data_IF_657319615754
#
_entry.id   IF_657319615754
#
_cell.length_a   1.000
_cell.length_b   1.000
_cell.length_c   1.000
_cell.angle_alpha   90.00
_cell.angle_beta   90.00
_cell.angle_gamma   90.00
#
_symmetry.space_group_name_H-M   'P 1'
#
loop_
_entity.id
_entity.type
_entity.pdbx_description
1 polymer ?
#
# COMPACT_ATOMS: atom_id res chain seq x y z
N UNK A 1 -16.32 16.31 -8.19
CA UNK A 1 -16.23 15.94 -6.78
C UNK A 1 -17.53 16.51 -6.90
N UNK A 2 -18.08 16.30 -5.51
CA UNK A 2 -19.76 17.07 -5.42
C UNK A 2 -19.17 17.89 -4.41
N UNK A 3 -19.96 19.10 -3.56
CA UNK A 3 -18.99 20.37 -2.82
C UNK A 3 -19.57 19.52 -1.35
N UNK A 4 -20.40 18.76 -1.31
CA UNK A 4 -21.00 17.96 -0.13
C UNK A 4 -19.91 17.01 0.81
N UNK A 5 -19.02 16.41 0.38
CA UNK A 5 -18.25 15.08 1.01
C UNK A 5 -17.70 15.24 1.81
N UNK A 6 -17.03 16.42 1.60
CA UNK A 6 -16.23 16.81 3.07
C UNK A 6 -16.72 17.22 4.57
N UNK A 7 -17.90 18.03 3.79
CA UNK A 7 -19.03 18.20 5.04
C UNK A 7 -19.65 16.90 5.99
N UNK A 8 -19.55 15.73 5.31
CA UNK A 8 -19.78 14.26 6.00
C UNK A 8 -18.91 13.86 6.69
N UNK A 9 -17.27 14.54 6.77
CA UNK A 9 -16.21 14.27 7.96
C UNK A 9 -16.36 15.05 8.98
N UNK A 10 -15.91 14.00 10.32
CA UNK A 10 -15.70 15.10 11.34
C UNK A 10 -14.46 15.74 11.24
N UNK A 11 -13.40 15.31 10.78
CA UNK A 11 -12.18 15.92 10.27
C UNK A 11 -11.80 15.96 9.03
N UNK A 12 -10.84 17.15 8.30
CA UNK A 12 -10.43 16.76 7.17
C UNK A 12 -9.32 17.18 7.28
N UNK A 13 -8.09 17.26 7.37
CA UNK A 13 -6.44 17.67 7.04
C UNK A 13 -6.02 17.34 5.75
N UNK A 14 -5.60 18.42 4.56
CA UNK A 14 -4.75 18.18 3.82
C UNK A 14 -3.48 18.90 4.25
N UNK A 15 -2.41 17.78 4.15
CA UNK A 15 -0.80 18.14 4.30
C UNK A 15 -0.51 18.61 3.61
N UNK A 16 -0.72 18.89 2.03
CA UNK A 16 -0.55 19.35 0.50
C UNK A 16 0.56 18.27 0.12
N UNK A 17 0.81 17.02 0.67
CA UNK A 17 1.75 15.75 0.22
C UNK A 17 2.76 16.48 -1.19
N UNK A 18 3.98 16.69 -1.22
CA UNK A 18 4.74 17.13 -1.84
C UNK A 18 4.93 15.59 -3.05
N UNK A 19 3.81 16.22 -4.12
CA UNK A 19 3.42 15.32 -5.29
C UNK A 19 5.10 15.24 -5.79
N UNK A 20 6.15 14.20 -5.93
CA UNK A 20 6.69 14.07 -6.65
C UNK A 20 6.76 14.37 -8.00
N UNK A 21 7.14 15.52 -8.63
CA UNK A 21 7.08 15.27 -9.82
C UNK A 21 7.03 14.25 -11.02
N UNK A 22 6.01 13.56 -11.58
CA UNK A 22 5.75 12.54 -11.96
C UNK A 22 7.02 12.76 -13.49
N UNK A 23 7.48 13.68 -14.06
CA UNK A 23 7.89 13.94 -15.05
C UNK A 23 9.55 13.92 -14.81
N UNK A 24 9.78 14.71 -13.22
CA UNK A 24 11.26 14.76 -13.06
C UNK A 24 11.91 13.09 -12.46
N UNK A 25 11.03 12.63 -11.80
CA UNK A 25 11.24 11.07 -11.57
C UNK A 25 10.90 10.12 -12.44
N UNK A 26 10.66 9.92 -13.78
CA UNK A 26 10.24 9.35 -15.00
C UNK A 26 11.87 10.05 -15.63
N UNK A 27 12.25 10.89 -15.94
CA UNK A 27 13.45 11.56 -16.47
C UNK A 27 14.34 10.94 -15.56
N UNK A 28 14.97 11.16 -14.58
CA UNK A 28 15.85 10.51 -13.51
C UNK A 28 16.15 9.47 -13.40
N UNK A 29 14.61 8.30 -13.07
CA UNK A 29 14.63 6.91 -13.39
C UNK A 29 15.30 6.55 -14.60
N UNK A 30 14.90 6.99 -15.97
CA UNK A 30 15.11 6.47 -16.91
C UNK A 30 16.90 7.15 -17.63
N UNK A 31 17.50 8.09 -16.91
CA UNK A 31 18.39 8.25 -17.26
C UNK A 31 19.84 7.82 -16.53
N UNK A 32 19.51 6.59 -15.36
CA UNK A 32 20.00 6.23 -14.42
C UNK A 32 20.60 4.59 -15.53
N UNK A 33 21.84 4.10 -15.18
CA UNK A 33 21.99 2.92 -16.09
C UNK A 33 21.64 1.57 -15.96
N UNK A 34 20.51 1.11 -14.58
CA UNK A 34 19.46 0.66 -14.47
C UNK A 34 18.43 1.50 -14.11
N UNK A 35 17.62 1.47 -15.37
CA UNK A 35 16.57 2.13 -15.85
C UNK A 35 15.28 1.99 -14.73
N UNK A 36 14.29 3.18 -13.84
CA UNK A 36 13.63 2.21 -13.05
C UNK A 36 12.58 3.63 -12.73
N UNK A 37 10.95 2.91 -12.49
CA UNK A 37 10.20 4.14 -12.04
C UNK A 37 9.58 3.49 -10.31
N UNK A 38 9.46 4.75 -9.84
CA UNK A 38 8.96 4.46 -8.64
C UNK A 38 6.96 3.99 -8.82
N UNK A 39 6.57 2.41 -8.13
CA UNK A 39 5.32 2.19 -8.00
C UNK A 39 4.13 3.60 -7.32
N UNK A 40 4.42 4.05 -6.76
CA UNK A 40 3.48 5.12 -6.49
C UNK A 40 3.05 5.64 -7.55
N UNK A 41 3.76 5.81 -8.74
CA UNK A 41 2.77 6.04 -9.74
C UNK A 41 2.22 5.49 -11.09
N UNK A 42 2.22 4.15 -10.05
CA UNK A 42 0.68 2.84 -10.85
C UNK A 42 -0.72 3.81 -10.70
N UNK A 43 -0.57 4.41 -9.75
CA UNK A 43 -2.27 4.93 -9.24
C UNK A 43 -2.33 6.26 -9.81
N UNK A 44 -3.07 6.06 -11.49
CA UNK A 44 -3.24 7.26 -11.30
C UNK A 44 -5.13 6.54 -11.43
N UNK A 45 -5.89 7.67 -12.25
CA UNK A 45 -7.67 6.86 -12.17
C UNK A 45 -7.42 5.80 -12.65
N UNK A 46 -7.21 5.08 -13.77
CA UNK A 46 -6.80 4.07 -14.83
C UNK A 46 -6.26 2.47 -13.98
N UNK A 47 -4.97 2.92 -13.23
CA UNK A 47 -3.83 2.29 -12.74
C UNK A 47 -4.85 1.86 -11.54
N UNK A 48 -5.67 2.23 -10.23
CA UNK A 48 -6.24 2.31 -9.57
C UNK A 48 -7.41 1.25 -9.71
N UNK A 49 -8.02 1.23 -10.84
CA UNK A 49 -9.34 0.46 -11.45
C UNK A 49 -8.64 -0.70 -11.90
N UNK A 50 -7.44 -0.76 -12.59
CA UNK A 50 -6.97 -2.17 -12.35
C UNK A 50 -6.44 -2.60 -11.24
N UNK A 51 -5.67 -1.86 -10.52
CA UNK A 51 -5.32 -2.37 -9.15
C UNK A 51 -6.38 -2.89 -8.18
N UNK A 52 -7.61 -2.51 -8.65
CA UNK A 52 -9.14 -3.10 -7.95
C UNK A 52 -9.35 -4.41 -8.99
N UNK A 53 -8.89 -4.45 -9.73
CA UNK A 53 -9.47 -5.55 -10.54
C UNK A 53 -8.40 -7.29 -10.15
N UNK A 54 -7.23 -6.64 -10.45
CA UNK A 54 -5.78 -7.01 -9.83
C UNK A 54 -6.24 -7.98 -8.16
N UNK A 55 -7.10 -7.45 -7.14
CA UNK A 55 -7.81 -7.93 -6.11
C UNK A 55 -8.38 -8.76 -6.29
N UNK A 56 -9.63 -8.95 -7.18
CA UNK A 56 -10.36 -10.07 -7.37
C UNK A 56 -10.08 -11.40 -8.24
N UNK A 57 -8.64 -10.88 -8.48
CA UNK A 57 -8.09 -12.78 -9.66
C UNK A 57 -7.93 -13.59 -8.78
N UNK A 58 -8.15 -14.80 -9.28
CA UNK A 58 -7.76 -15.86 -8.57
C UNK A 58 -6.50 -16.46 -8.29
N UNK A 59 -5.27 -15.88 -8.72
CA UNK A 59 -4.01 -15.71 -8.88
C UNK A 59 -3.55 -15.24 -7.54
N UNK A 60 -4.13 -13.82 -7.23
CA UNK A 60 -3.79 -12.42 -6.69
C UNK A 60 -4.22 -13.01 -4.82
N UNK A 61 -3.54 -13.89 -4.33
CA UNK A 61 -4.63 -14.26 -3.32
C UNK A 61 -4.34 -13.46 -2.25
N UNK A 62 -3.45 -12.36 -2.27
CA UNK A 62 -3.54 -11.37 -1.07
C UNK A 62 -4.62 -10.87 -0.50
N UNK A 63 -5.38 -10.13 -1.29
CA UNK A 63 -6.21 -9.36 -0.77
C UNK A 63 -7.03 -10.24 -0.33
N UNK A 64 -7.90 -11.23 -0.46
CA UNK A 64 -8.70 -12.59 -0.41
C UNK A 64 -8.12 -13.26 1.14
N UNK A 65 -6.70 -13.51 0.73
CA UNK A 65 -6.49 -14.33 2.19
C UNK A 65 -6.31 -13.09 3.54
N UNK A 66 -5.82 -11.85 3.05
CA UNK A 66 -5.80 -11.22 4.69
C UNK A 66 -7.42 -10.85 4.96
N UNK A 67 -8.50 -10.26 3.81
CA UNK A 67 -9.69 -10.21 4.36
C UNK A 67 -10.19 -11.26 5.16
N UNK A 68 -9.86 -12.75 4.81
CA UNK A 68 -10.36 -14.10 5.47
C UNK A 68 -9.86 -13.77 6.70
N UNK A 69 -8.45 -13.61 7.00
CA UNK A 69 -7.97 -13.78 8.22
C UNK A 69 -8.83 -12.12 9.23
N UNK A 70 -8.94 -11.10 8.44
CA UNK A 70 -9.31 -10.36 9.31
C UNK A 70 -10.52 -10.55 10.32
N UNK A 71 -11.73 -11.24 9.39
CA UNK A 71 -13.39 -11.86 9.25
C UNK A 71 -12.89 -13.01 10.59
N UNK A 72 -12.52 -14.12 10.16
CA UNK A 72 -12.51 -15.22 11.21
C UNK A 72 -11.85 -15.16 12.65
N UNK A 73 -10.98 -13.71 12.15
CA UNK A 73 -10.24 -13.71 13.94
C UNK A 73 -10.86 -11.94 14.30
N UNK A 74 -12.11 -11.23 13.74
CA UNK A 74 -12.34 -10.24 13.51
C UNK A 74 -12.44 -10.31 15.20
N UNK A 75 -13.36 -10.50 16.08
CA UNK A 75 -13.58 -10.70 17.46
C UNK A 75 -12.64 -10.61 18.42
N UNK A 76 -11.46 -11.50 18.21
CA UNK A 76 -10.06 -11.90 19.07
C UNK A 76 -9.28 -10.72 18.34
N UNK A 77 -8.96 -9.94 17.63
CA UNK A 77 -8.42 -8.59 17.20
C UNK A 77 -9.36 -7.57 17.76
N UNK A 78 -10.62 -7.45 18.24
CA UNK A 78 -10.96 -6.35 18.58
C UNK A 78 -11.12 -6.66 20.79
N UNK A 79 -10.95 -7.62 20.83
CA UNK A 79 -10.47 -8.06 22.05
C UNK A 79 -8.94 -7.81 22.78
N UNK A 80 -8.12 -7.67 21.76
CA UNK A 80 -6.81 -7.33 20.93
C UNK A 80 -6.33 -5.74 22.08
N UNK A 81 -6.87 -5.32 20.55
CA UNK A 81 -7.12 -3.80 20.73
C UNK A 81 -7.94 -3.02 22.03
N UNK A 82 -9.35 -3.48 22.43
CA UNK A 82 -9.59 -3.18 23.23
C UNK A 82 -10.84 -2.47 23.18
N UNK A 83 -11.44 -1.45 24.08
CA UNK A 83 -12.65 -0.40 24.00
C UNK A 83 -11.79 0.77 23.88
N UNK A 84 -13.03 1.76 23.10
CA UNK A 84 -12.15 3.29 22.45
C UNK A 84 -11.09 3.33 22.54
N UNK A 85 -10.63 3.04 21.33
CA UNK A 85 -9.32 2.84 20.56
C UNK A 85 -9.93 4.15 19.23
N UNK A 86 -8.59 4.82 19.11
CA UNK A 86 -8.52 5.82 17.94
C UNK A 86 -7.84 5.08 16.75
N UNK A 87 -8.59 4.78 15.73
CA UNK A 87 -8.12 4.06 14.54
C UNK A 87 -7.48 4.81 13.62
N UNK A 88 -6.44 4.85 12.72
CA UNK A 88 -5.49 5.60 12.52
C UNK A 88 -5.13 3.96 10.82
N UNK A 89 -6.04 4.43 9.82
CA UNK A 89 -5.32 2.97 8.28
C UNK A 89 -4.16 4.32 7.76
N UNK A 90 -3.28 3.83 7.83
CA UNK A 90 -2.28 3.96 6.41
C UNK A 90 -2.41 3.47 5.16
N UNK A 91 -2.69 4.31 4.45
CA UNK A 91 -2.50 4.15 2.84
C UNK A 91 -4.33 2.88 2.49
N UNK A 92 -5.28 3.91 3.06
CA UNK A 92 -7.10 3.30 3.11
C UNK A 92 -7.65 2.98 1.95
N UNK A 93 -6.85 3.36 0.49
CA UNK A 93 -7.48 2.71 -0.48
C UNK A 93 -9.10 2.82 -0.39
N UNK A 94 -9.18 1.88 -1.21
CA UNK A 94 -11.07 1.64 -0.88
C UNK A 94 -11.42 1.27 0.36
N UNK A 95 -10.99 1.80 1.42
CA UNK A 95 -11.37 1.32 2.70
C UNK A 95 -12.61 0.06 2.92
N UNK A 96 -11.89 -1.37 2.44
CA UNK A 96 -13.08 -2.37 2.64
C UNK A 96 -12.80 -3.12 3.82
N UNK A 97 -11.26 -3.12 3.97
CA UNK A 97 -11.01 -3.94 5.32
C UNK A 97 -11.18 -3.31 5.99
N UNK A 98 -11.26 -2.47 6.77
CA UNK A 98 -11.50 -1.59 7.55
C UNK A 98 -12.79 -1.83 8.28
N UNK A 99 -13.79 -1.74 7.47
CA UNK A 99 -15.28 -2.04 7.74
C UNK A 99 -15.04 -3.52 8.82
N UNK A 100 -14.43 -4.28 8.18
CA UNK A 100 -14.23 -5.56 9.15
C UNK A 100 -14.03 -5.30 10.20
N UNK A 101 -13.02 -4.52 10.69
CA UNK A 101 -12.80 -4.09 12.08
C UNK A 101 -13.97 -3.23 12.42
N UNK A 102 -14.43 -2.01 11.93
CA UNK A 102 -15.00 -1.19 12.39
C UNK A 102 -16.67 -1.47 12.86
N UNK A 103 -17.11 -2.73 12.11
CA UNK A 103 -18.20 -3.76 12.54
C UNK A 103 -17.96 -4.29 13.69
N UNK A 104 -17.06 -4.56 14.52
CA UNK A 104 -16.10 -5.46 15.61
C UNK A 104 -15.68 -4.56 16.74
N UNK A 105 -15.34 -3.25 16.70
CA UNK A 105 -14.38 -2.27 17.43
C UNK A 105 -15.69 -1.96 18.58
N UNK A 106 -15.43 -2.03 19.95
CA UNK A 106 -16.07 -1.72 20.69
C UNK A 106 -15.86 -0.63 21.27
N UNK A 107 -17.00 0.33 20.97
CA UNK A 107 -17.02 2.00 20.84
C UNK A 107 -16.05 2.70 20.36
N UNK A 108 -15.71 2.21 19.28
CA UNK A 108 -14.51 2.95 18.97
C UNK A 108 -14.22 4.55 18.83
N UNK A 109 -13.60 5.66 19.34
CA UNK A 109 -12.65 6.60 19.70
C UNK A 109 -13.41 8.17 18.17
N UNK A 110 -12.68 7.10 17.42
CA UNK A 110 -12.81 7.65 15.94
C UNK A 110 -11.95 6.33 15.43
N UNK A 111 -11.57 6.60 13.75
CA UNK A 111 -11.70 6.67 12.98
C UNK A 111 -10.86 7.50 11.82
N UNK A 112 -9.74 7.76 11.42
CA UNK A 112 -8.66 8.03 10.53
C UNK A 112 -8.11 7.55 9.14
N UNK A 113 -8.58 7.67 8.39
CA UNK A 113 -7.90 7.67 7.17
C UNK A 113 -6.40 8.19 6.66
N UNK A 114 -5.27 7.35 5.63
CA UNK A 114 -4.53 8.46 5.68
C UNK A 114 -4.18 8.25 4.51
N UNK A 115 -4.20 8.87 3.15
CA UNK A 115 -3.93 8.47 2.28
C UNK A 115 -3.08 9.90 0.97
N UNK A 116 -2.66 9.13 -0.40
CA UNK A 116 -2.11 10.47 -0.96
C UNK A 116 -3.49 11.21 -1.83
N UNK A 117 -3.79 10.39 -2.36
CA UNK A 117 -5.00 10.70 -2.95
C UNK A 117 -6.64 11.12 -2.80
N UNK A 118 -6.48 12.76 -2.46
CA UNK A 118 -7.04 13.66 -1.77
C UNK A 118 -8.83 13.32 -2.34
N UNK A 119 -8.86 12.94 -3.28
CA UNK A 119 -10.13 12.98 -3.77
C UNK A 119 -10.84 11.51 -3.49
N UNK A 120 -10.26 10.67 -3.50
CA UNK A 120 -10.09 9.14 -3.58
C UNK A 120 -10.75 8.87 -1.85
N UNK A 121 -9.66 9.60 -1.03
CA UNK A 121 -9.52 9.10 0.10
C UNK A 121 -11.32 10.28 0.79
N UNK A 122 -11.18 11.39 0.28
CA UNK A 122 -12.48 12.12 0.67
C UNK A 122 -13.65 11.17 0.36
N UNK A 123 -14.18 11.01 -1.09
CA UNK A 123 -14.71 10.00 -1.12
C UNK A 123 -15.40 8.77 -0.28
N UNK A 124 -14.05 8.37 -0.19
CA UNK A 124 -14.37 6.77 0.82
C UNK A 124 -14.79 7.11 2.20
N UNK A 125 -14.23 8.06 3.25
CA UNK A 125 -14.31 8.72 4.29
C UNK A 125 -15.86 9.09 4.41
N UNK A 126 -16.33 9.98 2.82
CA UNK A 126 -17.69 10.25 3.55
C UNK A 126 -18.81 9.05 2.98
N UNK A 127 -18.57 7.98 2.25
CA UNK A 127 -19.37 6.50 2.28
C UNK A 127 -18.89 6.32 3.62
N UNK A 128 -18.14 6.12 4.20
CA UNK A 128 -17.88 5.52 5.39
C UNK A 128 -18.86 6.11 6.91
N UNK A 129 -18.72 7.26 6.61
CA UNK A 129 -19.56 8.28 7.69
C UNK A 129 -21.12 8.13 8.04
N UNK A 130 -21.30 7.89 6.44
CA UNK A 130 -22.60 7.48 5.90
C UNK A 130 -23.24 6.36 6.55
N UNK A 131 -22.09 4.96 6.39
CA UNK A 131 -22.83 3.89 7.23
C UNK A 131 -22.24 3.54 8.44
N UNK A 132 -21.24 4.35 8.96
CA UNK A 132 -21.14 4.30 10.07
C UNK A 132 -21.70 5.69 11.45
N UNK A 133 -22.34 6.04 11.13
CA UNK A 133 -22.81 7.58 11.87
C UNK A 133 -22.57 7.94 13.24
N UNK A 134 -22.46 7.06 13.98
CA UNK A 134 -21.97 6.90 15.72
C UNK A 134 -20.26 6.85 15.78
N UNK A 135 -19.50 6.57 14.78
CA UNK A 135 -18.21 6.61 14.66
C UNK A 135 -17.41 8.11 14.02
N UNK A 136 -16.68 9.01 14.81
CA UNK A 136 -16.08 10.22 13.99
C UNK A 136 -15.10 9.17 13.23
N UNK A 137 -15.32 10.16 11.51
CA UNK A 137 -14.61 9.83 10.41
C UNK A 137 -13.92 10.99 10.05
N UNK A 138 -12.60 10.46 10.31
CA UNK A 138 -11.25 11.74 9.93
C UNK A 138 -10.55 11.37 8.52
N UNK A 139 -10.06 12.29 7.84
CA UNK A 139 -9.26 12.07 6.44
C UNK A 139 -7.97 13.03 6.51
N UNK A 140 -6.42 12.42 6.65
CA UNK A 140 -5.42 13.33 6.60
C UNK A 140 -5.10 12.91 4.50
N UNK A 141 -5.05 13.78 4.24
CA UNK A 141 -3.92 13.87 2.44
C UNK A 141 -3.21 14.08 3.12
N UNK A 142 -2.05 12.54 2.90
CA UNK A 142 -0.89 12.68 2.94
C UNK A 142 0.39 11.43 2.55
N UNK A 143 1.49 11.72 2.14
CA UNK A 143 2.33 10.74 2.29
C UNK A 143 3.13 10.28 2.92
N UNK A 144 2.36 9.36 4.16
CA UNK A 144 2.77 8.68 4.63
C UNK A 144 4.06 7.64 5.30
N UNK A 145 4.45 7.67 3.48
CA UNK A 145 6.25 7.01 3.56
C UNK A 145 7.01 8.06 4.10
N UNK A 146 6.73 9.75 4.50
CA UNK A 146 7.51 10.60 5.08
C UNK A 146 7.25 10.42 6.57
N UNK A 147 7.64 10.44 7.76
CA UNK A 147 7.86 10.64 9.14
C UNK A 147 7.06 12.15 9.37
N UNK A 148 5.60 11.55 9.49
CA UNK A 148 4.48 12.86 10.03
C UNK A 148 4.43 12.54 11.19
N UNK A 149 4.19 13.84 11.80
CA UNK A 149 3.48 14.00 13.64
C UNK A 149 1.77 13.68 13.37
N UNK A 150 0.93 12.54 13.70
CA UNK A 150 -0.26 12.23 13.37
C UNK A 150 -0.88 14.01 14.32
N UNK A 151 -1.47 14.56 13.71
CA UNK A 151 -2.22 15.80 14.20
C UNK A 151 -3.40 15.73 14.92
N UNK A 152 -3.86 14.66 15.35
CA UNK A 152 -4.72 14.31 16.15
C UNK A 152 -4.71 13.09 17.17
N UNK A 153 -4.87 13.52 18.35
CA UNK A 153 -4.84 12.94 19.83
C UNK A 153 -6.09 13.08 19.99
N UNK A 154 -7.44 12.26 19.77
CA UNK A 154 -8.83 12.61 20.52
C UNK A 154 -8.17 12.42 22.21
N UNK A 155 -9.12 13.52 22.63
CA UNK A 155 -9.07 13.42 24.27
C UNK A 155 -9.37 12.42 24.95
N UNK A 156 -10.27 11.69 24.02
CA UNK A 156 -11.22 10.59 24.69
C UNK A 156 -10.97 9.24 24.55
N UNK A 157 -9.78 8.91 23.56
CA UNK A 157 -9.63 7.48 22.85
C UNK A 157 -8.47 6.76 24.29
N UNK A 158 -9.03 5.82 24.82
CA UNK A 158 -8.22 4.90 25.49
C UNK A 158 -7.02 4.46 25.36
N UNK A 159 -6.92 4.52 23.99
CA UNK A 159 -6.11 4.07 23.13
C UNK A 159 -5.78 4.44 22.09
N UNK A 160 -4.71 4.23 21.13
CA UNK A 160 -4.19 4.71 19.51
C UNK A 160 -3.73 3.11 19.35
N UNK A 161 -4.65 2.82 17.67
CA UNK A 161 -3.98 1.89 16.91
C UNK A 161 -3.94 2.39 15.12
N UNK A 162 -3.07 2.06 15.23
CA UNK A 162 -2.20 1.93 13.55
C UNK A 162 -2.81 0.79 12.94
N UNK A 163 -3.09 1.02 11.97
CA UNK A 163 -3.66 -0.20 10.91
C UNK A 163 -2.99 0.00 9.29
N UNK A 164 -2.15 -1.25 9.07
CA UNK A 164 -1.43 -1.34 7.89
C UNK A 164 -1.84 -2.33 7.03
N UNK A 165 -2.91 -2.24 6.06
CA UNK A 165 -3.06 -3.62 5.42
C UNK A 165 -2.49 -3.81 4.40
N UNK A 166 -2.22 -4.98 3.95
CA UNK A 166 -2.27 -5.21 2.17
C UNK A 166 -1.05 -5.91 2.11
N UNK A 167 0.12 -5.80 3.19
CA UNK A 167 1.44 -6.23 3.26
C UNK A 167 2.39 -4.99 1.88
N UNK A 168 1.56 -3.94 2.33
CA UNK A 168 1.93 -2.42 1.50
C UNK A 168 3.54 -2.39 2.27
N UNK A 169 3.88 -2.80 3.47
CA UNK A 169 5.73 -3.05 3.69
C UNK A 169 6.44 -3.21 2.86
N UNK A 170 5.96 -4.44 2.09
CA UNK A 170 6.64 -5.31 1.47
C UNK A 170 6.93 -4.13 0.08
N UNK A 171 6.23 -2.45 -0.19
CA UNK A 171 7.36 -2.08 -1.10
C UNK A 171 8.30 -1.06 -1.08
N UNK A 172 8.48 -1.17 0.18
CA UNK A 172 10.01 -0.99 1.20
C UNK A 172 11.31 -1.73 0.73
N UNK A 173 12.28 -1.29 0.35
CA UNK A 173 13.31 -2.13 1.40
C UNK A 173 13.64 -2.07 2.46
N UNK A 174 14.39 -3.24 2.77
CA UNK A 174 14.55 -3.62 4.07
C UNK A 174 14.80 -2.44 4.87
N UNK A 175 15.38 -1.57 5.03
CA UNK A 175 16.33 -0.86 5.85
C UNK A 175 15.08 0.16 5.86
N UNK A 176 14.36 0.94 4.94
CA UNK A 176 13.02 1.56 5.02
C UNK A 176 11.99 1.39 5.60
N UNK A 177 11.91 -0.37 5.56
CA UNK A 177 10.81 -1.17 6.44
C UNK A 177 10.78 -1.11 7.62
N UNK A 178 12.08 -0.98 8.37
CA UNK A 178 12.55 -0.83 9.62
C UNK A 178 12.34 0.54 9.60
N UNK A 179 13.21 1.25 9.08
CA UNK A 179 12.50 2.85 9.58
C UNK A 179 11.30 3.26 9.36
N UNK A 180 10.05 2.85 8.93
CA UNK A 180 8.72 2.96 8.75
C UNK A 180 8.08 2.40 10.15
N UNK A 181 8.33 1.08 10.31
CA UNK A 181 8.27 0.11 11.82
C UNK A 181 8.60 0.82 12.87
N UNK A 182 9.62 1.85 12.81
CA UNK A 182 10.15 2.46 13.76
C UNK A 182 9.79 3.85 14.16
N UNK A 183 9.35 4.40 12.75
CA UNK A 183 8.51 5.45 12.72
C UNK A 183 7.30 5.72 13.69
N UNK A 184 6.22 4.11 13.77
CA UNK A 184 4.86 3.79 13.56
C UNK A 184 4.91 3.14 15.52
N UNK A 185 6.03 3.07 15.85
CA UNK A 185 6.75 2.79 17.32
C UNK A 185 6.92 4.14 17.72
N UNK A 186 7.17 4.79 17.51
CA UNK A 186 7.54 6.31 17.66
C UNK A 186 5.67 6.97 18.25
N UNK A 187 5.51 6.96 17.30
CA UNK A 187 4.26 7.48 17.05
C UNK A 187 3.24 6.87 18.78
N UNK A 188 3.14 5.27 18.79
CA UNK A 188 2.95 4.56 19.90
C UNK A 188 2.94 4.82 21.14
N UNK A 189 4.28 5.76 21.68
CA UNK A 189 4.56 5.85 22.57
C UNK A 189 4.16 6.26 23.67
N UNK A 190 3.82 6.25 25.09
CA UNK A 190 2.85 6.84 25.36
C UNK A 190 1.57 6.05 25.53
N UNK A 191 1.43 5.34 24.54
CA UNK A 191 -0.27 4.66 23.95
C UNK A 191 0.06 3.41 24.63
N UNK A 192 -1.27 2.91 25.52
CA UNK A 192 -1.67 0.88 25.47
C UNK A 192 -2.04 0.39 24.27
N UNK A 193 -1.82 1.14 22.94
CA UNK A 193 -2.68 0.60 21.78
C UNK A 193 -1.44 -0.07 21.02
N UNK A 194 -1.49 -0.25 19.86
CA UNK A 194 -0.74 -1.08 19.09
C UNK A 194 -0.70 -0.64 17.77
N UNK A 195 0.01 -1.65 16.83
CA UNK A 195 0.23 -1.76 15.67
C UNK A 195 -0.57 -2.92 14.88
N UNK A 196 -1.56 -2.42 14.06
CA UNK A 196 -2.01 -4.05 13.23
C UNK A 196 -1.62 -3.36 11.97
N UNK A 197 -0.44 -4.68 11.47
CA UNK A 197 -0.17 -4.58 10.34
C UNK A 197 -0.35 -6.50 9.38
N UNK A 198 -0.52 -6.61 7.87
CA UNK A 198 -0.36 -7.10 6.90
C UNK A 198 0.62 -7.71 6.25
N UNK A 199 1.27 -8.90 6.62
CA UNK A 199 2.22 -9.41 5.98
C UNK A 199 2.41 -10.74 4.82
N UNK A 200 2.63 -10.93 3.66
CA UNK A 200 2.63 -11.64 2.45
C UNK A 200 3.93 -12.68 2.93
N UNK A 201 3.71 -13.56 3.41
CA UNK A 201 4.97 -14.51 3.71
C UNK A 201 5.43 -15.29 2.55
N UNK A 202 6.67 -15.24 2.89
CA UNK A 202 7.52 -16.34 2.26
C UNK A 202 6.68 -17.72 1.13
N UNK A 203 6.47 -18.13 0.46
CA UNK A 203 5.99 -19.49 -0.38
C UNK A 203 6.73 -19.63 -1.48
N UNK A 204 6.03 -20.98 -2.37
CA UNK A 204 6.67 -21.39 -3.69
C UNK A 204 6.23 -20.46 -4.45
N UNK A 205 7.72 -20.64 -5.27
CA UNK A 205 7.98 -19.07 -6.44
C UNK A 205 6.74 -19.10 -7.42
N UNK A 206 6.75 -20.32 -7.75
CA UNK A 206 4.95 -19.80 -8.82
C UNK A 206 4.18 -19.84 -8.27
N UNK A 207 3.63 -19.63 -7.14
CA UNK A 207 2.56 -18.93 -6.18
C UNK A 207 2.93 -17.54 -6.40
N UNK A 208 3.81 -16.88 -5.94
CA UNK A 208 4.04 -15.59 -5.73
C UNK A 208 4.74 -14.58 -7.37
N UNK A 209 4.86 -15.33 -8.48
CA UNK A 209 5.05 -14.98 -9.41
C UNK A 209 3.45 -15.02 -10.21
N UNK A 210 3.21 -15.99 -10.25
CA UNK A 210 1.74 -15.95 -10.61
C UNK A 210 0.38 -14.99 -10.09
N UNK A 211 0.63 -14.60 -9.17
CA UNK A 211 0.07 -13.55 -8.45
C UNK A 211 0.44 -12.28 -9.32
N UNK A 212 1.29 -11.98 -9.51
CA UNK A 212 2.09 -10.91 -9.99
C UNK A 212 2.14 -10.87 -11.94
N UNK A 213 2.01 -11.73 -12.79
CA UNK A 213 1.64 -12.43 -13.80
C UNK A 213 0.58 -13.31 -14.11
N UNK A 214 -0.57 -12.59 -13.93
CA UNK A 214 -1.52 -13.24 -13.83
C UNK A 214 -2.13 -13.79 -15.85
N UNK A 215 -2.85 -14.64 -16.04
CA UNK A 215 -3.32 -15.14 -16.86
C UNK A 215 -3.96 -14.40 -18.08
N UNK A 216 -4.92 -13.80 -16.87
CA UNK A 216 -5.86 -12.47 -17.84
C UNK A 216 -4.95 -11.56 -18.42
N UNK A 217 -3.76 -11.04 -17.89
CA UNK A 217 -2.98 -10.18 -18.23
C UNK A 217 -3.31 -8.50 -17.92
N UNK A 218 -4.07 -9.11 -16.56
CA UNK A 218 -4.85 -7.42 -15.82
C UNK A 218 -3.13 -6.81 -14.86
N UNK A 219 -2.81 -7.94 -15.01
CA UNK A 219 -1.22 -6.83 -14.20
C UNK A 219 -0.11 -6.71 -14.84
N UNK A 220 -0.08 -7.15 -16.34
CA UNK A 220 0.73 -6.39 -17.29
C UNK A 220 0.29 -5.36 -17.92
N UNK A 221 -1.68 -5.05 -17.98
CA UNK A 221 -2.16 -3.92 -18.00
C UNK A 221 -1.67 -3.12 -17.17
N UNK A 222 -1.80 -3.31 -15.98
CA UNK A 222 -1.35 -2.40 -14.57
C UNK A 222 0.21 -1.87 -14.89
N UNK A 223 1.23 -2.36 -15.37
CA UNK A 223 2.58 -1.91 -15.41
C UNK A 223 2.44 -1.51 -16.62
N UNK A 224 2.44 -1.80 -17.82
CA UNK A 224 2.49 -1.03 -18.78
C UNK A 224 1.27 0.31 -18.42
N UNK A 225 0.64 0.24 -17.76
CA UNK A 225 0.02 1.84 -18.04
C UNK A 225 0.85 2.96 -17.60
N UNK A 226 1.95 2.70 -16.65
CA UNK A 226 3.06 4.14 -16.79
C UNK A 226 3.29 4.42 -17.74
N UNK A 227 3.75 3.75 -18.55
CA UNK A 227 3.99 4.29 -20.19
C UNK A 227 2.79 4.88 -20.94
N UNK A 228 1.69 4.23 -20.82
CA UNK A 228 0.45 5.20 -21.03
C UNK A 228 -0.19 5.99 -20.64
N UNK A 229 0.51 6.25 -19.24
CA UNK A 229 0.44 7.96 -18.29
C UNK A 229 1.86 8.62 -18.64
N UNK A 230 2.91 8.31 -19.03
CA UNK A 230 3.50 9.03 -19.64
C UNK A 230 3.08 9.64 -20.86
N UNK A 231 3.09 9.12 -21.77
CA UNK A 231 2.30 9.15 -23.16
C UNK A 231 1.33 10.58 -23.01
N UNK A 232 0.18 10.32 -22.28
CA UNK A 232 -0.75 11.55 -22.19
C UNK A 232 -0.63 12.59 -20.94
N UNK A 233 0.51 12.29 -20.07
CA UNK A 233 0.83 13.38 -18.90
C UNK A 233 1.98 14.02 -19.90
N UNK A 234 2.69 13.90 -20.49
CA UNK A 234 4.34 14.12 -20.45
C UNK A 234 4.65 14.34 -22.33
N UNK A 235 3.51 13.98 -22.95
CA UNK A 235 4.03 13.92 -24.50
C UNK A 235 4.67 12.86 -24.28
N UNK A 236 5.40 12.30 -24.11
CA UNK A 236 6.18 10.60 -24.37
C UNK A 236 5.26 10.29 -25.38
N UNK A 237 6.67 9.44 -26.18
CA UNK A 237 6.24 8.65 -27.62
C UNK A 237 6.42 7.33 -27.40
N UNK A 238 6.16 6.60 -26.04
CA UNK A 238 6.38 4.97 -25.55
C UNK A 238 5.46 4.13 -26.77
N UNK A 239 6.21 3.51 -28.01
CA UNK A 239 4.86 2.40 -28.41
C UNK A 239 4.57 1.57 -27.64
N UNK A 240 3.69 1.12 -26.38
CA UNK A 240 4.00 0.85 -25.39
C UNK A 240 3.54 -1.04 -25.96
N UNK A 241 3.10 -1.63 -26.94
CA UNK A 241 3.19 -2.63 -28.26
C UNK A 241 4.42 -3.44 -28.05
N UNK A 242 5.68 -2.22 -27.97
CA UNK A 242 7.12 -2.99 -28.18
C UNK A 242 7.53 -3.20 -26.31
N UNK A 243 6.67 -3.40 -25.26
CA UNK A 243 7.18 -3.45 -24.04
C UNK A 243 6.45 -4.60 -23.58
N UNK A 244 7.28 -5.63 -22.78
CA UNK A 244 5.89 -6.31 -21.89
C UNK A 244 6.51 -6.71 -20.62
N UNK A 245 5.08 -7.28 -19.90
CA UNK A 245 5.22 -6.79 -18.18
C UNK A 245 6.18 -8.44 -18.38
N UNK A 246 7.11 -8.37 -17.08
CA UNK A 246 7.87 -9.67 -16.39
C UNK A 246 7.96 -9.04 -15.40
N UNK A 247 7.03 -10.29 -14.19
CA UNK A 247 7.55 -10.50 -12.75
C UNK A 247 8.43 -11.67 -12.56
N UNK A 248 9.52 -11.41 -12.02
CA UNK A 248 10.35 -12.02 -11.61
C UNK A 248 10.23 -12.40 -9.71
N UNK A 249 10.36 -13.34 -9.04
CA UNK A 249 10.50 -13.94 -7.75
C UNK A 249 12.46 -13.58 -7.52
N UNK A 250 12.36 -13.04 -7.30
CA UNK A 250 13.88 -12.59 -6.36
C UNK A 250 14.53 -13.24 -4.72
N UNK A 251 14.64 -14.82 -4.83
CA UNK A 251 14.47 -15.64 -4.23
C UNK A 251 16.12 -14.82 -3.05
N UNK A 252 16.90 -14.55 -3.52
CA UNK A 252 18.18 -14.20 -2.10
C UNK A 252 17.58 -12.92 -1.85
N UNK A 253 16.71 -12.05 -2.72
CA UNK A 253 16.23 -11.04 -1.82
C UNK A 253 14.98 -10.47 -0.97
N UNK A 254 14.22 -12.09 -1.36
CA UNK A 254 12.79 -12.55 -0.90
C UNK A 254 11.79 -11.42 -0.94
N UNK A 255 11.78 -11.05 -2.67
CA UNK A 255 11.27 -9.98 -3.13
C UNK A 255 10.15 -10.55 -4.40
N UNK A 256 9.40 -10.04 -4.95
CA UNK A 256 9.04 -9.95 -6.32
C UNK A 256 9.48 -8.49 -6.66
N UNK A 257 9.85 -8.50 -8.31
CA UNK A 257 10.11 -7.57 -9.16
C UNK A 257 9.57 -7.25 -10.19
N UNK A 258 8.73 -6.22 -10.31
CA UNK A 258 8.24 -6.09 -11.63
C UNK A 258 8.91 -5.47 -12.45
N UNK A 259 8.83 -5.44 -13.78
CA UNK A 259 9.59 -5.11 -15.09
C UNK A 259 8.85 -4.77 -16.02
N UNK A 260 9.54 -3.52 -16.71
CA UNK A 260 8.60 -3.37 -18.12
C UNK A 260 10.05 -3.82 -18.87
N UNK A 261 9.91 -4.70 -19.79
CA UNK A 261 10.70 -5.21 -20.44
C UNK A 261 10.85 -4.75 -22.40
N UNK A 262 11.77 -3.87 -22.68
CA UNK A 262 11.28 -3.79 -24.32
C UNK A 262 12.01 -4.58 -25.16
N UNK A 263 11.35 -5.05 -26.41
CA UNK A 263 11.02 -6.13 -27.46
C UNK A 263 12.08 -5.96 -28.26
N UNK A 264 12.73 -4.63 -28.71
CA UNK A 264 13.37 -4.55 -29.80
C UNK A 264 14.08 -3.27 -29.05
N UNK A 265 15.52 -3.20 -29.89
CA UNK A 265 15.76 -1.82 -29.68
C UNK A 265 15.27 -0.81 -30.17
N UNK A 266 15.03 0.76 -29.33
CA UNK A 266 14.12 1.74 -29.69
C UNK A 266 14.54 3.62 -29.22
N UNK A 267 14.08 4.23 -29.42
CA UNK A 267 14.58 5.43 -28.96
C UNK A 267 12.90 5.81 -28.08
N UNK A 268 13.04 6.54 -27.00
CA UNK A 268 11.80 7.01 -26.38
C UNK A 268 12.26 8.56 -26.52
N UNK A 269 11.50 9.58 -26.42
CA UNK A 269 11.26 10.73 -26.07
C UNK A 269 10.53 11.23 -25.40
N UNK A 270 10.50 12.02 -24.13
CA UNK A 270 10.41 12.69 -23.45
C UNK A 270 10.74 14.46 -23.93
N UNK A 271 9.72 14.82 -23.95
CA UNK A 271 9.76 16.95 -24.05
C UNK A 271 11.12 17.09 -25.39
N UNK A 272 12.50 17.07 -24.63
CA UNK A 272 13.49 17.38 -25.49
C UNK A 272 14.40 16.06 -25.05
N UNK A 273 14.13 15.33 -24.30
CA UNK A 273 15.12 14.53 -23.52
C UNK A 273 14.80 12.91 -24.60
N UNK A 274 15.78 12.34 -24.83
CA UNK A 274 15.35 10.54 -25.60
C UNK A 274 16.50 9.74 -24.98
N UNK A 275 16.01 8.68 -24.86
CA UNK A 275 16.32 7.45 -23.64
C UNK A 275 16.08 6.21 -25.07
N UNK A 276 17.70 5.67 -24.73
CA UNK A 276 17.64 4.78 -25.57
C UNK A 276 17.63 3.37 -24.78
N UNK A 277 16.66 2.39 -25.29
CA UNK A 277 16.65 0.76 -24.60
C UNK A 277 16.67 -0.15 -26.01
N UNK A 278 17.64 -0.98 -25.31
CA UNK A 278 18.11 -2.28 -26.28
C UNK A 278 16.93 -3.27 -25.68
N UNK A 279 17.37 -3.93 -26.91
CA UNK A 279 16.37 -5.34 -26.56
C UNK A 279 16.63 -6.15 -25.60
N UNK A 280 15.80 -6.44 -24.91
CA UNK A 280 15.73 -7.14 -23.55
C UNK A 280 16.53 -5.91 -22.15
N UNK A 281 16.60 -5.39 -22.70
CA UNK A 281 16.85 -3.91 -21.54
C UNK A 281 15.46 -3.46 -20.74
N UNK A 282 15.32 -3.39 -19.88
CA UNK A 282 14.29 -3.62 -18.75
C UNK A 282 14.12 -2.12 -17.79
N UNK A 283 12.93 -1.76 -17.60
CA UNK A 283 12.56 -0.70 -16.39
C UNK A 283 12.00 -1.29 -15.07
N UNK A 284 13.08 -1.14 -14.39
CA UNK A 284 12.46 -1.96 -12.50
C UNK A 284 11.23 -0.84 -12.75
N UNK A 285 10.14 -1.35 -12.26
CA UNK A 285 9.12 -0.71 -12.03
C UNK A 285 8.37 -1.18 -10.58
N UNK A 286 8.41 -2.27 -9.85
CA UNK A 286 8.09 -2.10 -8.19
C UNK A 286 8.84 -3.72 -7.47
N UNK A 287 9.02 -3.46 -6.02
CA UNK A 287 9.70 -4.31 -5.48
C UNK A 287 8.28 -5.01 -4.15
N UNK A 288 7.90 -6.09 -4.97
CA UNK A 288 7.17 -6.25 -2.88
C UNK A 288 7.68 -7.52 -2.19
N UNK A 289 8.52 -7.18 -1.39
CA UNK A 289 8.60 -8.14 -0.33
C UNK A 289 8.19 -8.45 0.14
N UNK A 290 8.84 -10.12 0.72
CA UNK A 290 8.20 -11.12 1.40
C UNK A 290 8.74 -11.52 2.51
N UNK A 291 8.27 -11.68 3.53
CA UNK A 291 8.75 -12.14 4.43
C UNK A 291 8.68 -13.23 5.34
N UNK A 292 9.56 -13.90 6.09
CA UNK A 292 9.07 -15.42 6.86
C UNK A 292 8.47 -14.43 8.31
N UNK A 293 7.86 -15.18 8.89
CA UNK A 293 7.60 -14.92 10.34
C UNK A 293 8.79 -14.63 11.32
N UNK A 294 10.18 -15.09 11.35
CA UNK A 294 11.16 -15.45 12.13
C UNK A 294 11.52 -13.92 11.48
N UNK A 295 11.85 -13.21 10.26
CA UNK A 295 12.61 -12.53 9.56
C UNK A 295 11.81 -10.90 9.96
N UNK A 296 10.46 -11.25 9.96
CA UNK A 296 9.75 -9.90 10.25
C UNK A 296 9.39 -9.78 12.00
N UNK A 297 9.62 -11.14 12.44
CA UNK A 297 10.19 -10.54 14.24
C UNK A 297 11.48 -9.97 14.02
N UNK A 298 12.50 -10.03 13.72
CA UNK A 298 13.47 -9.57 13.54
C UNK A 298 13.63 -7.92 13.83
N UNK A 299 12.63 -7.59 12.55
CA UNK A 299 12.28 -6.64 12.22
C UNK A 299 11.74 -5.38 12.77
N UNK A 300 10.67 -6.08 13.45
CA UNK A 300 10.03 -5.32 14.88
C UNK A 300 10.13 -4.94 15.77
N UNK A 301 12.13 -5.93 16.28
CA UNK A 301 12.06 -5.87 17.83
C UNK A 301 13.33 -4.57 16.97
N UNK A 302 13.28 -4.36 16.21
CA UNK A 302 14.79 -4.14 16.01
C UNK A 302 13.91 -2.20 15.77
N UNK A 303 12.85 -2.04 14.81
CA UNK A 303 12.52 -1.55 15.24
C UNK A 303 11.50 -0.91 16.73
N UNK A 304 11.83 -1.44 17.71
CA UNK A 304 11.39 -1.04 19.05
C UNK A 304 9.99 -1.79 19.96
N UNK A 305 9.65 -2.63 18.59
CA UNK A 305 8.34 -3.30 19.36
C UNK A 305 8.50 -4.31 20.06
N UNK A 306 8.30 -4.74 21.42
CA UNK A 306 8.41 -5.94 22.49
C UNK A 306 7.59 -7.19 22.70
N UNK A 307 6.24 -7.03 21.92
CA UNK A 307 5.65 -8.19 21.94
C UNK A 307 4.70 -8.06 20.53
N UNK A 308 4.55 -9.18 20.30
CA UNK A 308 3.17 -9.40 18.65
C UNK A 308 2.13 -10.89 19.19
N UNK A 309 1.29 -10.44 18.82
CA UNK A 309 -0.04 -11.82 18.24
C UNK A 309 -0.48 -11.76 16.52
N UNK A 310 -0.27 -12.75 16.61
CA UNK A 310 -0.31 -12.83 14.93
C UNK A 310 -1.18 -14.11 14.61
N UNK A 311 -1.99 -14.19 13.46
CA UNK A 311 -2.99 -14.82 12.60
C UNK A 311 -2.57 -15.06 11.14
N UNK A 312 -2.67 -16.29 11.17
CA UNK A 312 -2.35 -16.97 9.75
C UNK A 312 -3.59 -17.26 9.38
N UNK A 313 -3.72 -17.80 7.55
CA UNK A 313 -4.65 -18.54 6.91
C UNK A 313 -3.78 -19.90 7.28
N UNK A 314 -4.59 -21.06 6.62
CA UNK A 314 -4.05 -22.05 7.05
C UNK A 314 -2.97 -22.43 6.23
N UNK A 315 -2.47 -21.84 5.01
CA UNK A 315 -1.80 -22.02 4.22
C UNK A 315 -0.52 -21.36 4.67
N UNK A 316 -0.22 -20.83 5.57
CA UNK A 316 0.24 -20.00 5.82
C UNK A 316 0.83 -18.71 4.72
N UNK A 317 0.03 -18.36 3.64
CA UNK A 317 0.02 -17.42 3.04
C UNK A 317 0.31 -16.14 3.35
N UNK A 318 -0.27 -15.50 4.50
CA UNK A 318 -0.38 -14.30 4.61
C UNK A 318 -0.56 -14.48 6.43
N UNK A 319 0.10 -13.35 6.68
CA UNK A 319 -0.06 -12.74 8.24
C UNK A 319 -0.62 -11.69 8.84
N UNK A 320 -1.58 -11.47 9.32
CA UNK A 320 -2.11 -10.45 10.62
C UNK A 320 -1.17 -10.20 12.13
N UNK A 321 -0.44 -9.20 12.40
CA UNK A 321 0.05 -8.91 13.10
C UNK A 321 -0.10 -8.16 14.18
N UNK A 322 -0.60 -8.19 15.55
CA UNK A 322 -0.75 -7.14 16.40
C UNK A 322 0.23 -6.70 17.66
N UNK A 323 1.36 -5.96 16.81
CA UNK A 323 2.55 -5.59 17.86
C UNK A 323 2.08 -4.47 18.66
N UNK A 324 3.23 -4.66 19.84
CA UNK A 324 3.09 -3.52 20.97
C UNK A 324 4.10 -3.18 21.69
N UNK A 325 4.69 -1.72 21.56
CA UNK A 325 5.68 -1.66 22.20
C UNK A 325 5.70 -1.98 24.70
#
# INVERSE_FOLDING_TARGET
MKPNDISLLDEFVDLEPEKENFQEALLRGLSANQKSLPCKFFYDETGSELFNQICELDEYYVTRTENRILADNAKEISRVIGSGCNLFELGSGSSRKVKILLDVLESPAGYTALDISKEHLIKSCAELSSIYPGIPIGAICTDYSKSLAFPFKSAEANNTVVFFPGSSLGNFDTENAIKFLGWVADLLKGSEGGFLIGIDLKKDREILEAAYDDSDGVTAKFNLNLLIRANRELNANFDVSKFFHRAIYNHEKGRIEMHLVSRINQIVSIGSNSFEFFENEYIHTENSYKYSLSQFEKMWREAGFNSSRHWCDLKEYFSVHYLRL
#
